data_IF_023213180853
#
_entry.id   IF_023213180853
#
_cell.length_a   1.000
_cell.length_b   1.000
_cell.length_c   1.000
_cell.angle_alpha   90.00
_cell.angle_beta   90.00
_cell.angle_gamma   90.00
#
_symmetry.space_group_name_H-M   'P 1'
#
loop_
_entity.id
_entity.type
_entity.pdbx_description
1 polymer ?
#
# COMPACT_ATOMS: atom_id res chain seq x y z
N UNK A 1 4.86 -8.31 -53.98
CA UNK A 1 4.38 -8.54 -52.70
C UNK A 1 5.40 -8.31 -51.80
N UNK A 2 7.00 -8.50 -52.21
CA UNK A 2 7.99 -8.61 -51.18
C UNK A 2 8.25 -7.01 -51.12
N UNK A 3 8.13 -6.32 -52.14
CA UNK A 3 8.25 -4.67 -51.40
C UNK A 3 7.50 -3.86 -50.34
N UNK A 4 5.87 -4.54 -50.10
CA UNK A 4 5.70 -4.19 -48.97
C UNK A 4 5.76 -4.99 -47.96
N UNK A 5 6.14 -6.13 -47.95
CA UNK A 5 7.24 -7.43 -46.85
C UNK A 5 8.48 -6.30 -46.26
N UNK A 6 9.01 -5.89 -46.78
CA UNK A 6 10.12 -5.20 -47.17
C UNK A 6 9.88 -3.59 -46.41
N UNK A 7 8.92 -3.26 -47.02
CA UNK A 7 8.28 -1.93 -46.30
C UNK A 7 7.86 -2.53 -44.57
N UNK A 8 7.25 -3.26 -44.30
CA UNK A 8 6.63 -4.00 -43.11
C UNK A 8 7.59 -3.92 -42.14
N UNK A 9 9.13 -4.96 -42.84
CA UNK A 9 10.13 -5.49 -41.78
C UNK A 9 11.20 -3.87 -41.48
N UNK A 10 10.98 -2.95 -42.32
CA UNK A 10 11.24 -1.73 -41.84
C UNK A 10 10.73 -0.94 -41.01
N UNK A 11 9.45 -0.61 -40.99
CA UNK A 11 9.08 -0.06 -39.93
C UNK A 11 8.34 -0.87 -38.90
N UNK A 12 8.46 -2.29 -38.77
CA UNK A 12 8.62 -2.97 -37.67
C UNK A 12 9.72 -2.60 -36.49
N UNK A 13 11.29 -2.66 -37.66
CA UNK A 13 12.47 -2.21 -36.99
C UNK A 13 12.66 -0.67 -36.26
N UNK A 14 12.16 0.55 -37.05
CA UNK A 14 11.82 1.71 -36.43
C UNK A 14 10.92 1.78 -35.21
N UNK A 15 9.64 0.70 -35.23
CA UNK A 15 9.22 0.70 -33.85
C UNK A 15 9.66 0.08 -32.98
N UNK A 16 10.11 -0.95 -33.48
CA UNK A 16 11.03 -1.35 -32.11
C UNK A 16 12.26 -0.39 -31.58
N UNK A 17 12.41 0.30 -32.36
CA UNK A 17 14.34 1.33 -31.75
C UNK A 17 13.11 2.08 -31.00
N UNK A 18 12.06 2.98 -31.74
CA UNK A 18 11.29 3.92 -30.93
C UNK A 18 10.66 3.49 -29.35
N UNK A 19 10.35 2.21 -29.13
CA UNK A 19 9.75 1.42 -28.15
C UNK A 19 10.98 1.33 -26.87
N UNK A 20 12.06 0.56 -27.42
CA UNK A 20 13.31 1.09 -26.83
C UNK A 20 13.90 2.21 -25.79
N UNK A 21 13.95 3.20 -26.93
CA UNK A 21 14.44 4.96 -26.50
C UNK A 21 13.33 5.02 -25.39
N UNK A 22 11.86 5.23 -25.46
CA UNK A 22 11.30 5.12 -25.25
C UNK A 22 10.88 4.68 -23.43
N UNK A 23 11.22 3.17 -23.44
CA UNK A 23 11.44 2.46 -22.47
C UNK A 23 12.79 3.03 -21.49
N UNK A 24 13.50 3.21 -22.51
CA UNK A 24 14.79 3.82 -21.22
C UNK A 24 14.67 5.03 -20.89
N UNK A 25 14.05 6.18 -21.95
CA UNK A 25 13.82 7.36 -21.16
C UNK A 25 13.15 7.27 -19.75
N UNK A 26 11.79 6.08 -19.90
CA UNK A 26 11.37 6.14 -18.58
C UNK A 26 11.63 4.86 -17.79
N UNK A 27 12.44 4.47 -17.72
CA UNK A 27 13.50 3.34 -16.73
C UNK A 27 13.98 3.84 -15.36
N UNK A 28 14.59 5.71 -15.25
CA UNK A 28 14.64 5.83 -13.93
C UNK A 28 13.07 6.32 -13.26
N UNK A 29 12.08 6.46 -13.85
CA UNK A 29 10.74 6.54 -12.88
C UNK A 29 10.34 5.17 -12.29
N UNK A 30 10.97 4.17 -12.58
CA UNK A 30 11.18 2.35 -11.66
C UNK A 30 12.26 1.97 -11.43
N UNK A 31 13.37 2.89 -11.15
CA UNK A 31 14.81 2.93 -9.99
C UNK A 31 15.39 1.81 -11.25
N UNK A 32 15.27 2.60 -12.24
CA UNK A 32 16.88 1.64 -13.15
C UNK A 32 17.17 2.64 -13.74
N UNK A 33 18.58 2.32 -13.42
CA UNK A 33 19.51 3.65 -14.36
C UNK A 33 19.95 4.92 -13.24
N UNK A 34 19.35 5.04 -12.49
CA UNK A 34 19.45 6.18 -11.95
C UNK A 34 20.60 6.64 -11.49
N UNK A 35 21.39 6.33 -11.24
CA UNK A 35 23.13 6.22 -10.83
C UNK A 35 23.70 7.37 -12.14
N UNK A 36 23.03 7.16 -13.38
CA UNK A 36 23.37 7.63 -14.83
C UNK A 36 22.93 9.28 -14.47
N UNK A 37 21.90 9.38 -13.74
CA UNK A 37 21.15 10.51 -13.91
C UNK A 37 22.15 11.82 -12.96
N UNK A 38 22.00 12.93 -13.60
CA UNK A 38 22.31 14.41 -12.72
C UNK A 38 21.57 14.47 -11.82
N UNK A 39 22.16 15.36 -10.30
CA UNK A 39 21.61 15.52 -9.16
C UNK A 39 20.63 16.44 -9.43
N UNK A 40 20.43 17.19 -10.46
CA UNK A 40 18.77 18.03 -10.73
C UNK A 40 17.64 16.77 -11.11
N UNK A 41 18.00 16.58 -12.50
CA UNK A 41 17.17 15.10 -12.71
C UNK A 41 16.64 13.82 -11.73
N UNK A 42 17.48 13.46 -10.51
CA UNK A 42 17.38 12.64 -9.62
C UNK A 42 16.58 13.46 -8.57
N UNK A 43 16.51 15.25 -8.04
CA UNK A 43 15.67 16.16 -7.53
C UNK A 43 14.32 15.57 -8.32
N UNK A 44 14.47 15.97 -8.80
CA UNK A 44 13.33 16.13 -9.95
C UNK A 44 12.81 14.46 -9.72
N UNK A 45 13.14 13.54 -10.08
CA UNK A 45 12.54 11.91 -9.88
C UNK A 45 12.03 11.90 -8.31
N UNK A 46 12.75 12.42 -7.57
CA UNK A 46 12.63 12.42 -5.94
C UNK A 46 11.20 12.95 -5.61
N UNK A 47 11.04 14.38 -6.27
CA UNK A 47 9.58 14.87 -5.76
C UNK A 47 8.78 14.32 -6.45
N UNK A 48 8.52 13.79 -7.93
CA UNK A 48 7.76 13.05 -8.22
C UNK A 48 7.38 11.66 -7.33
N UNK A 49 8.00 10.89 -6.88
CA UNK A 49 7.78 9.98 -5.88
C UNK A 49 7.06 10.39 -4.65
N UNK A 50 7.71 11.00 -4.08
CA UNK A 50 7.21 12.16 -2.79
C UNK A 50 5.92 12.68 -3.04
N UNK A 51 5.73 13.34 -4.19
CA UNK A 51 4.08 13.37 -4.51
C UNK A 51 2.93 12.42 -4.34
N UNK A 52 3.02 11.20 -5.55
CA UNK A 52 2.86 10.03 -5.73
C UNK A 52 2.58 8.90 -4.80
N UNK A 53 3.52 9.30 -3.51
CA UNK A 53 3.13 8.73 -2.41
C UNK A 53 2.29 9.31 -1.37
N UNK A 54 2.52 10.89 -1.62
CA UNK A 54 1.11 11.48 -0.67
C UNK A 54 0.01 11.50 -1.16
N UNK A 55 -0.35 10.94 -2.33
CA UNK A 55 -1.88 10.97 -3.16
C UNK A 55 -1.83 9.55 -2.51
N UNK A 56 -0.96 8.44 -2.51
CA UNK A 56 -0.80 7.34 -2.15
C UNK A 56 -2.01 7.45 -0.81
N UNK A 57 -1.25 7.75 0.22
CA UNK A 57 -1.51 8.24 1.16
C UNK A 57 -2.85 8.75 1.44
N UNK A 58 -3.01 9.76 0.74
CA UNK A 58 -4.64 10.20 0.94
C UNK A 58 -5.35 9.60 0.75
N UNK A 59 -5.22 8.71 -0.31
CA UNK A 59 -6.39 7.56 -1.00
C UNK A 59 -6.11 6.31 -0.13
N UNK A 60 -5.29 6.17 0.82
CA UNK A 60 -5.34 5.01 1.68
C UNK A 60 -6.05 5.32 2.77
N UNK A 61 -6.13 6.65 3.25
CA UNK A 61 -7.25 7.50 4.49
C UNK A 61 -8.69 7.05 4.08
N UNK A 62 -8.28 7.79 2.70
CA UNK A 62 -9.94 7.69 2.30
C UNK A 62 -10.65 5.98 2.45
N UNK A 63 -9.87 4.92 1.72
CA UNK A 63 -10.51 3.71 1.94
C UNK A 63 -10.20 3.30 3.01
N UNK A 64 -9.33 3.39 3.80
CA UNK A 64 -9.64 3.10 5.25
C UNK A 64 -10.20 3.45 6.65
N UNK A 65 -11.18 4.68 6.27
CA UNK A 65 -11.83 5.61 6.82
C UNK A 65 -13.38 4.85 6.60
N UNK A 66 -13.36 3.84 5.59
CA UNK A 66 -14.90 2.78 5.44
C UNK A 66 -14.93 2.17 7.24
N UNK A 67 -14.20 2.09 8.23
CA UNK A 67 -14.58 1.59 9.21
C UNK A 67 -14.66 2.60 10.20
N UNK A 68 -16.46 2.49 10.66
CA UNK A 68 -16.44 3.46 11.90
C UNK A 68 -15.98 2.70 13.04
N UNK A 69 -14.73 2.62 13.28
CA UNK A 69 -14.87 1.81 14.57
C UNK A 69 -12.95 1.70 14.61
N UNK A 70 -12.35 2.84 15.30
CA UNK A 70 -10.80 2.34 15.32
C UNK A 70 -10.17 4.06 15.59
N UNK A 71 -10.60 4.36 16.84
CA UNK A 71 -9.75 4.99 17.89
C UNK A 71 -8.90 6.00 17.26
N UNK A 72 -9.36 7.17 17.62
CA UNK A 72 -9.01 8.76 18.58
C UNK A 72 -9.05 8.17 19.74
N UNK A 73 -8.52 8.21 20.52
CA UNK A 73 -7.44 8.45 21.94
C UNK A 73 -7.71 9.85 21.89
N UNK A 74 -8.78 9.51 23.39
CA UNK A 74 -9.02 10.83 24.10
C UNK A 74 -7.62 11.14 25.02
N UNK A 75 -6.76 11.99 24.34
CA UNK A 75 -5.53 12.35 24.18
C UNK A 75 -5.63 13.87 25.11
N UNK A 76 -5.80 13.94 26.38
CA UNK A 76 -5.63 14.89 27.12
C UNK A 76 -6.12 16.10 26.85
N UNK A 77 -6.82 16.98 27.80
CA UNK A 77 -7.11 18.38 28.12
C UNK A 77 -7.01 17.97 29.83
N UNK A 78 -5.49 18.62 30.64
CA UNK A 78 -5.34 18.53 31.47
C UNK A 78 -6.49 19.94 32.19
N UNK A 79 -7.02 19.90 32.70
CA UNK A 79 -7.36 20.48 33.75
C UNK A 79 -8.72 20.67 34.24
N UNK A 80 -8.80 20.35 35.55
CA UNK A 80 -9.83 20.74 36.82
C UNK A 80 -10.38 19.51 36.67
N UNK A 81 -11.19 19.21 37.97
CA UNK A 81 -11.92 18.41 38.90
C UNK A 81 -11.85 16.92 39.34
N UNK A 82 -10.84 17.03 40.35
CA UNK A 82 -10.96 15.33 41.17
C UNK A 82 -12.61 15.10 41.38
N UNK A 83 -13.04 14.01 41.47
CA UNK A 83 -14.34 13.42 41.96
C UNK A 83 -13.81 12.26 43.03
N UNK A 84 -14.41 11.84 44.49
CA UNK A 84 -13.78 10.62 45.06
C UNK A 84 -14.14 9.54 44.47
N UNK A 85 -13.54 8.25 45.13
CA UNK A 85 -14.29 6.71 44.81
C UNK A 85 -15.64 6.98 45.56
N UNK A 86 -16.31 6.22 44.81
CA UNK A 86 -17.67 5.46 45.68
C UNK A 86 -16.49 4.49 46.67
N UNK A 87 -17.04 4.44 48.19
CA UNK A 87 -16.93 3.59 49.11
C UNK A 87 -18.16 2.91 48.81
N UNK A 88 -18.59 1.68 48.51
CA UNK A 88 -19.61 0.98 49.13
C UNK A 88 -18.91 -0.53 49.13
N UNK A 89 -19.92 -1.37 50.26
CA UNK A 89 -18.99 -1.87 51.11
C UNK A 89 -19.91 -3.37 51.05
N UNK A 90 -19.19 -4.56 50.76
CA UNK A 90 -19.80 -5.60 50.20
C UNK A 90 -18.98 -7.03 50.36
N UNK A 91 -18.05 -7.99 50.42
CA UNK A 91 -18.17 -9.06 50.18
C UNK A 91 -18.92 -9.63 51.42
N UNK A 92 -19.25 -11.05 50.92
CA UNK A 92 -18.40 -12.44 51.16
C UNK A 92 -18.34 -13.29 50.07
N UNK A 93 -17.33 -14.18 50.41
CA UNK A 93 -16.39 -15.17 49.53
C UNK A 93 -17.75 -16.24 48.85
N UNK A 94 -17.42 -17.26 47.87
CA UNK A 94 -16.82 -18.39 47.46
C UNK A 94 -17.41 -19.22 46.33
N UNK A 95 -16.44 -20.09 46.07
CA UNK A 95 -16.76 -20.90 45.23
C UNK A 95 -17.31 -21.03 43.37
N UNK A 96 -16.00 -22.09 42.64
CA UNK A 96 -16.57 -22.05 41.81
C UNK A 96 -17.33 -23.38 41.69
N UNK A 97 -17.30 -24.13 39.93
CA UNK A 97 -17.08 -23.70 39.00
C UNK A 97 -18.20 -24.51 37.84
N UNK A 98 -18.29 -23.66 37.07
CA UNK A 98 -19.24 -24.56 35.87
C UNK A 98 -19.34 -23.37 34.33
N UNK A 99 -18.53 -24.52 33.11
CA UNK A 99 -19.21 -23.87 31.68
C UNK A 99 -20.10 -24.96 32.26
N UNK A 100 -21.00 -25.31 30.71
CA UNK A 100 -21.27 -24.83 29.32
C UNK A 100 -22.20 -24.26 29.23
N UNK A 101 -22.26 -23.47 27.90
CA UNK A 101 -23.39 -23.36 26.64
C UNK A 101 -22.96 -22.50 25.41
N UNK A 102 -22.01 -23.14 24.31
CA UNK A 102 -22.33 -22.49 22.88
C UNK A 102 -23.56 -22.82 22.72
N UNK A 103 -23.98 -22.28 21.33
CA UNK A 103 -23.87 -22.53 19.80
C UNK A 103 -23.90 -22.54 18.99
N UNK A 104 -22.45 -22.33 17.82
CA UNK A 104 -22.49 -22.51 17.02
C UNK A 104 -22.57 -20.90 16.15
N UNK A 105 -21.37 -20.24 15.56
CA UNK A 105 -21.70 -19.22 14.31
C UNK A 105 -20.43 -19.85 13.12
N UNK A 106 -20.49 -20.54 12.50
CA UNK A 106 -19.21 -20.54 11.28
C UNK A 106 -19.35 -19.38 10.66
N UNK A 107 -18.08 -18.61 10.37
CA UNK A 107 -17.35 -17.92 10.05
C UNK A 107 -15.90 -17.96 8.81
N UNK A 108 -16.11 -18.84 8.33
CA UNK A 108 -14.88 -18.84 7.26
C UNK A 108 -14.74 -17.34 6.23
N UNK A 109 -13.62 -16.91 6.89
CA UNK A 109 -13.10 -15.94 5.79
C UNK A 109 -11.77 -16.28 5.28
N UNK A 110 -10.92 -16.93 4.76
CA UNK A 110 -9.78 -17.04 3.97
C UNK A 110 -9.86 -15.92 3.35
N UNK A 111 -8.96 -15.12 3.30
CA UNK A 111 -8.28 -13.91 2.85
C UNK A 111 -7.04 -14.71 2.81
N UNK A 112 -7.29 -15.11 1.46
CA UNK A 112 -5.92 -15.79 0.65
C UNK A 112 -4.90 -14.51 0.13
N UNK A 113 -4.14 -14.20 1.24
CA UNK A 113 -3.12 -13.50 0.70
C UNK A 113 -2.22 -13.99 -0.28
N UNK A 114 -2.41 -13.86 -1.98
CA UNK A 114 -1.79 -14.10 -2.48
C UNK A 114 -0.73 -12.61 -3.40
N UNK A 115 0.34 -13.48 -2.52
CA UNK A 115 1.48 -12.43 -3.21
C UNK A 115 1.73 -12.15 -4.64
N UNK A 116 1.96 -10.54 -5.01
CA UNK A 116 2.05 -9.64 -6.33
C UNK A 116 3.64 -10.47 -6.35
N UNK A 117 3.92 -11.54 -6.83
CA UNK A 117 5.32 -12.05 -7.58
C UNK A 117 5.01 -11.01 -8.41
N UNK A 118 5.69 -9.89 -8.37
CA UNK A 118 5.90 -9.23 -9.76
C UNK A 118 7.19 -9.89 -10.76
N UNK A 119 6.66 -10.62 -11.34
CA UNK A 119 8.19 -11.16 -12.10
C UNK A 119 9.26 -9.70 -12.79
N UNK A 120 10.08 -9.51 -12.69
CA UNK A 120 10.51 -8.72 -13.53
C UNK A 120 10.61 -8.30 -15.05
N UNK A 121 9.82 -7.37 -15.35
CA UNK A 121 9.06 -6.60 -17.12
C UNK A 121 10.19 -6.72 -17.75
N UNK A 122 11.78 -7.17 -17.16
CA UNK A 122 12.55 -6.87 -18.12
C UNK A 122 13.92 -7.64 -17.79
N UNK A 123 14.54 -8.72 -18.90
CA UNK A 123 15.84 -9.64 -18.71
C UNK A 123 16.14 -8.74 -19.68
N UNK A 124 17.24 -8.58 -19.04
CA UNK A 124 18.54 -7.62 -19.85
C UNK A 124 19.64 -9.14 -20.56
N UNK A 125 19.42 -9.15 -22.12
CA UNK A 125 20.88 -10.21 -22.48
C UNK A 125 21.43 -9.24 -22.81
#
# INVERSE_FOLDING_TARGET
MESKLQVCQQYIRTLETSLQEEMARHAPLYGVGVEALSMDELETLANIHEQSLRQIHAIQQRKGSSHPLGGSSLAHIPGLFTSPPSMSVGLPSSLSPTSPIAPNGAGIHGNGRATCAASPWFNPT
#
